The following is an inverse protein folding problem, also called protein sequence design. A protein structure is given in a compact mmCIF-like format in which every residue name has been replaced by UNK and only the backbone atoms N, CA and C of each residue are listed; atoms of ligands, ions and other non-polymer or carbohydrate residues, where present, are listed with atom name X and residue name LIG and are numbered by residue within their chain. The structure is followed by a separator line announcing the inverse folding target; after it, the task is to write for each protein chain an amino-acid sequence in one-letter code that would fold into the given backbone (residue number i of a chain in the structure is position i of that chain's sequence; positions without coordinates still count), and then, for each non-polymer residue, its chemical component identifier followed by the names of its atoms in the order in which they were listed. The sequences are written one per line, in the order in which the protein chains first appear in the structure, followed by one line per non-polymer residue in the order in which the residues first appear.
data_IF_939451966795
#
_entry.id   IF_939451966795
#
_cell.length_a   1.000
_cell.length_b   1.000
_cell.length_c   1.000
_cell.angle_alpha   90.00
_cell.angle_beta   90.00
_cell.angle_gamma   90.00
#
_symmetry.space_group_name_H-M   'P 1'
#
loop_
_entity.id
_entity.type
_entity.pdbx_description
1 polymer ?
#
# COMPACT_ATOMS: atom_id res chain seq x y z
N UNK A 1 50.79 -45.22 -15.59
CA UNK A 1 50.21 -44.96 -14.67
C UNK A 1 51.42 -44.82 -13.57
N UNK A 2 52.39 -46.30 -13.67
CA UNK A 2 53.48 -46.53 -12.71
C UNK A 2 54.52 -44.88 -12.89
N UNK A 3 54.50 -44.41 -13.86
CA UNK A 3 55.78 -43.34 -14.22
C UNK A 3 55.34 -42.49 -13.57
N UNK A 4 53.69 -41.82 -13.47
CA UNK A 4 53.72 -40.69 -13.34
C UNK A 4 53.80 -40.73 -11.36
N UNK A 5 53.42 -41.92 -10.75
CA UNK A 5 54.04 -42.40 -9.68
C UNK A 5 55.20 -41.99 -8.49
N UNK A 6 56.21 -42.24 -9.98
CA UNK A 6 57.54 -42.36 -9.61
C UNK A 6 58.03 -41.06 -9.72
N UNK A 7 57.53 -40.33 -10.52
CA UNK A 7 57.99 -38.77 -10.43
C UNK A 7 57.16 -38.00 -9.49
N UNK A 8 56.41 -38.67 -9.08
CA UNK A 8 55.77 -37.65 -7.43
C UNK A 8 56.21 -37.67 -6.73
N UNK A 9 57.30 -39.23 -6.22
CA UNK A 9 57.61 -39.32 -4.92
C UNK A 9 59.06 -38.68 -5.55
N UNK A 10 59.76 -38.91 -6.32
CA UNK A 10 60.85 -37.88 -6.92
C UNK A 10 61.07 -36.46 -6.23
N UNK A 11 59.72 -36.04 -6.75
CA UNK A 11 59.41 -34.75 -6.47
C UNK A 11 58.78 -33.68 -5.52
N UNK A 12 57.91 -35.08 -4.64
CA UNK A 12 57.22 -34.62 -3.90
C UNK A 12 57.47 -33.36 -2.81
N UNK A 13 58.38 -32.70 -2.46
CA UNK A 13 59.02 -31.59 -1.95
C UNK A 13 58.69 -30.22 -2.39
N UNK A 14 58.80 -30.48 -4.20
CA UNK A 14 58.33 -29.61 -4.85
C UNK A 14 57.08 -29.29 -4.96
N UNK A 15 56.13 -30.39 -5.27
CA UNK A 15 54.64 -30.78 -5.53
C UNK A 15 53.95 -29.69 -3.56
N UNK A 16 54.84 -30.55 -2.88
CA UNK A 16 53.95 -29.91 -1.64
C UNK A 16 54.06 -28.13 -1.43
N UNK A 17 55.40 -27.78 -1.94
CA UNK A 17 56.01 -26.17 -2.01
C UNK A 17 54.89 -25.64 -2.54
N UNK A 18 54.50 -26.00 -4.37
CA UNK A 18 53.73 -25.50 -5.52
C UNK A 18 52.30 -25.75 -4.30
N UNK A 19 51.87 -26.49 -4.12
CA UNK A 19 50.29 -26.63 -3.03
C UNK A 19 50.57 -25.76 -2.29
N UNK A 20 51.56 -25.19 -1.60
CA UNK A 20 51.18 -24.45 -0.39
C UNK A 20 51.42 -23.19 -0.89
N UNK A 21 51.90 -22.42 -2.18
CA UNK A 21 52.11 -21.12 -2.76
C UNK A 21 50.75 -21.16 -3.20
N UNK A 22 49.74 -21.97 -3.92
CA UNK A 22 48.39 -21.87 -4.44
C UNK A 22 47.87 -21.68 -3.84
N UNK A 23 47.85 -22.61 -2.63
CA UNK A 23 47.10 -22.11 -1.07
C UNK A 23 47.03 -20.56 -0.52
N UNK A 24 48.42 -20.45 -0.38
CA UNK A 24 48.57 -18.85 0.06
C UNK A 24 48.28 -17.89 -0.75
N UNK A 25 48.24 -17.97 -2.05
CA UNK A 25 48.06 -17.21 -3.20
C UNK A 25 46.33 -16.96 -2.93
N UNK A 26 45.86 -18.00 -2.92
CA UNK A 26 44.41 -18.35 -2.77
C UNK A 26 43.26 -17.45 -1.43
N UNK A 27 44.70 -17.73 -0.27
CA UNK A 27 43.64 -17.46 0.53
C UNK A 27 43.86 -15.73 0.96
N UNK A 28 45.30 -15.25 0.17
CA UNK A 28 45.38 -14.24 0.10
C UNK A 28 44.41 -13.27 -0.59
N UNK A 29 44.30 -13.29 -2.19
CA UNK A 29 43.05 -13.12 -2.93
C UNK A 29 41.60 -13.13 -2.20
N UNK A 30 41.18 -14.32 -1.55
CA UNK A 30 40.01 -14.20 -0.43
C UNK A 30 40.34 -13.00 0.63
N UNK A 31 41.35 -13.01 1.18
CA UNK A 31 41.37 -11.42 1.99
C UNK A 31 41.05 -10.28 2.01
N UNK A 32 41.91 -10.18 0.44
CA UNK A 32 41.66 -8.65 -0.46
C UNK A 32 40.72 -8.68 -0.74
N UNK A 33 39.94 -9.52 -1.22
CA UNK A 33 38.39 -9.75 -1.75
C UNK A 33 37.66 -9.54 -0.27
N UNK A 34 37.45 -9.95 0.64
CA UNK A 34 37.09 -9.66 1.96
C UNK A 34 36.86 -8.17 2.09
N UNK A 35 37.94 -7.51 2.01
CA UNK A 35 38.13 -6.40 2.58
C UNK A 35 37.37 -5.18 1.30
N UNK A 36 37.43 -5.69 0.00
CA UNK A 36 36.84 -4.86 -0.84
C UNK A 36 34.88 -5.21 -0.48
N UNK A 37 35.02 -6.38 -0.36
CA UNK A 37 33.37 -6.82 0.04
C UNK A 37 32.89 -5.89 0.95
N UNK A 38 34.15 -5.62 2.34
CA UNK A 38 32.75 -5.14 3.47
C UNK A 38 33.12 -3.47 3.70
N UNK A 39 34.20 -3.05 2.38
CA UNK A 39 34.39 -1.51 2.49
C UNK A 39 32.99 -1.37 1.01
N UNK A 40 32.50 -2.11 0.43
CA UNK A 40 31.15 -2.06 -0.38
C UNK A 40 30.10 -1.87 0.30
N UNK A 41 29.85 -2.74 1.23
CA UNK A 41 28.99 -3.02 2.27
C UNK A 41 28.65 -1.52 3.32
N UNK A 42 29.88 -1.18 3.79
CA UNK A 42 29.81 -0.21 4.68
C UNK A 42 29.71 1.62 3.31
N UNK A 43 30.25 1.30 2.45
CA UNK A 43 29.33 2.33 1.83
C UNK A 43 28.47 2.75 1.33
N UNK A 44 27.19 1.23 1.26
CA UNK A 44 26.08 1.02 0.68
C UNK A 44 25.22 1.12 2.37
N UNK A 45 25.90 0.85 3.23
CA UNK A 45 24.88 1.23 4.47
C UNK A 45 25.03 2.74 5.09
N UNK A 46 26.23 3.17 4.33
CA UNK A 46 25.97 5.06 4.36
C UNK A 46 25.04 5.48 3.34
N UNK A 47 25.18 5.19 2.64
CA UNK A 47 24.42 5.61 1.59
C UNK A 47 22.70 5.55 2.21
N UNK A 48 22.34 3.82 2.90
CA UNK A 48 20.67 3.82 2.72
C UNK A 48 20.64 4.42 4.06
N UNK A 49 21.87 4.68 4.80
CA UNK A 49 21.62 5.59 6.14
C UNK A 49 21.36 7.10 5.53
N UNK A 50 22.13 7.27 4.87
CA UNK A 50 21.96 8.64 4.17
C UNK A 50 20.20 9.10 3.92
N UNK A 51 19.55 8.06 3.25
CA UNK A 51 18.39 8.13 2.91
C UNK A 51 17.41 8.49 3.44
N UNK A 52 17.23 7.91 5.36
CA UNK A 52 16.54 8.38 6.25
C UNK A 52 17.47 9.71 6.91
N UNK A 53 18.46 10.45 6.44
CA UNK A 53 19.05 11.24 7.17
C UNK A 53 19.72 11.31 8.60
N UNK A 54 20.16 10.45 8.39
CA UNK A 54 21.12 9.76 10.19
C UNK A 54 22.09 9.03 9.48
N UNK A 55 23.44 9.40 9.85
CA UNK A 55 24.49 9.18 9.91
C UNK A 55 25.10 7.64 10.17
N UNK A 56 25.19 6.58 9.38
CA UNK A 56 25.47 5.39 9.79
C UNK A 56 26.81 4.95 10.44
N UNK A 57 27.67 5.80 11.04
CA UNK A 57 28.71 5.96 11.89
C UNK A 57 28.55 7.04 12.83
N UNK A 58 27.38 7.66 13.38
CA UNK A 58 27.62 8.81 14.66
C UNK A 58 28.89 9.15 15.10
N UNK A 59 29.50 10.03 15.20
CA UNK A 59 30.51 10.30 15.89
C UNK A 59 30.68 9.98 17.13
N UNK A 60 31.91 9.45 17.50
CA UNK A 60 32.43 8.92 19.40
C UNK A 60 31.23 7.42 19.09
N UNK A 61 30.87 6.85 18.60
CA UNK A 61 30.13 5.72 18.29
C UNK A 61 31.36 4.19 18.54
N UNK A 62 30.85 3.69 19.31
CA UNK A 62 31.45 2.18 18.62
C UNK A 62 31.47 1.10 17.46
N UNK A 63 32.18 0.89 16.89
CA UNK A 63 31.09 -0.31 16.10
C UNK A 63 30.21 -1.59 16.17
N UNK A 64 30.14 -1.77 17.55
CA UNK A 64 28.87 -2.55 17.81
C UNK A 64 27.35 -1.59 17.10
N UNK A 65 27.96 -0.62 17.73
CA UNK A 65 26.37 0.56 18.00
C UNK A 65 26.26 1.30 16.21
N UNK A 66 27.58 1.03 15.56
CA UNK A 66 27.00 1.30 13.89
C UNK A 66 25.80 0.80 13.28
N UNK A 67 24.73 2.11 12.53
CA UNK A 67 23.45 1.64 11.79
C UNK A 67 22.46 1.23 12.87
N UNK A 68 22.76 1.26 13.90
CA UNK A 68 21.53 1.27 15.39
C UNK A 68 20.59 2.35 15.03
N UNK A 69 21.04 3.57 15.21
CA UNK A 69 19.69 4.80 15.05
C UNK A 69 18.75 4.61 13.74
N UNK A 70 19.95 4.12 12.54
CA UNK A 70 19.46 4.15 11.37
C UNK A 70 18.27 3.27 10.94
N UNK A 71 18.70 2.34 11.88
CA UNK A 71 17.77 0.68 11.96
C UNK A 71 16.45 1.14 12.64
N UNK A 72 16.72 2.07 13.96
CA UNK A 72 15.33 2.51 14.52
C UNK A 72 14.73 3.16 13.78
N UNK A 73 15.65 4.15 12.89
CA UNK A 73 15.12 5.34 12.13
C UNK A 73 14.04 4.75 10.91
N UNK A 74 14.48 3.46 10.48
CA UNK A 74 13.65 2.98 9.07
C UNK A 74 12.64 2.02 9.60
N UNK A 75 12.93 1.86 11.24
CA UNK A 75 11.30 0.87 11.76
C UNK A 75 10.35 2.10 11.98
N UNK A 76 10.70 2.82 12.62
CA UNK A 76 9.85 4.04 12.97
C UNK A 76 8.75 4.77 11.58
N UNK A 77 9.65 4.63 10.57
CA UNK A 77 8.76 5.31 9.15
C UNK A 77 8.04 4.00 8.47
N UNK A 78 8.72 2.97 8.51
CA UNK A 78 7.33 1.72 8.33
C UNK A 78 6.47 1.74 9.25
N UNK A 79 6.67 1.97 10.98
CA UNK A 79 5.64 1.87 11.66
C UNK A 79 4.74 3.22 11.05
N UNK A 80 5.26 4.42 10.91
CA UNK A 80 4.56 5.76 10.21
C UNK A 80 3.49 5.32 8.59
N UNK A 81 4.06 4.98 8.09
CA UNK A 81 3.49 4.01 6.95
C UNK A 81 2.43 3.19 6.97
N UNK A 82 2.36 2.54 7.77
CA UNK A 82 1.44 0.95 8.23
C UNK A 82 0.02 1.78 8.83
N UNK A 83 0.29 2.92 9.40
CA UNK A 83 -0.76 3.82 10.19
C UNK A 83 -1.18 4.90 9.43
N UNK A 84 -0.38 5.73 8.41
CA UNK A 84 -1.22 6.36 7.57
C UNK A 84 -2.54 5.36 6.73
N UNK A 85 -1.72 4.38 6.49
CA UNK A 85 -2.22 3.57 5.28
C UNK A 85 -3.18 2.70 6.16
N UNK A 86 -3.35 2.25 7.09
CA UNK A 86 -4.66 1.78 8.34
C UNK A 86 -5.70 3.15 8.17
N UNK A 87 -5.32 4.51 8.51
CA UNK A 87 -5.71 5.56 8.69
C UNK A 87 -6.83 6.10 7.77
N UNK A 88 -6.07 6.08 5.89
CA UNK A 88 -6.35 6.19 4.94
C UNK A 88 -7.53 5.33 4.26
N UNK A 89 -7.73 3.99 4.66
CA UNK A 89 -8.48 2.65 4.47
C UNK A 89 -9.58 3.05 5.03
N UNK A 90 -9.65 3.31 7.03
CA UNK A 90 -10.54 3.80 7.64
C UNK A 90 -11.55 5.02 7.14
N UNK A 91 -10.61 6.17 7.07
CA UNK A 91 -11.16 7.27 6.55
C UNK A 91 -11.96 7.21 4.87
N UNK A 92 -11.77 6.08 4.25
CA UNK A 92 -12.09 5.94 2.86
C UNK A 92 -13.33 4.86 3.17
N UNK A 93 -13.39 3.98 4.22
CA UNK A 93 -14.59 3.12 4.37
C UNK A 93 -15.74 4.25 4.95
N UNK A 94 -15.47 4.71 5.96
CA UNK A 94 -16.44 6.08 6.52
C UNK A 94 -16.38 6.91 5.45
N UNK A 95 -16.20 7.07 4.24
CA UNK A 95 -16.40 7.79 3.60
C UNK A 95 -17.45 6.98 2.69
N UNK A 96 -17.38 5.81 2.29
CA UNK A 96 -18.20 4.84 1.43
C UNK A 96 -19.51 4.84 2.03
N UNK A 97 -19.16 4.18 3.65
CA UNK A 97 -20.77 4.25 4.70
C UNK A 97 -21.77 5.69 4.33
N UNK A 98 -21.30 6.65 4.87
CA UNK A 98 -21.40 7.93 4.79
C UNK A 98 -22.39 7.89 3.20
N UNK A 99 -21.76 7.67 2.15
CA UNK A 99 -22.60 7.82 0.96
C UNK A 99 -23.64 6.94 0.27
N UNK A 100 -23.42 5.40 0.95
CA UNK A 100 -24.34 4.47 1.06
C UNK A 100 -25.87 4.75 1.79
N UNK A 101 -25.54 5.67 2.99
CA UNK A 101 -26.49 5.96 4.09
C UNK A 101 -27.22 6.96 3.43
N UNK A 102 -26.53 7.86 2.72
CA UNK A 102 -26.99 9.45 1.83
C UNK A 102 -27.98 8.76 0.93
N UNK A 103 -27.68 7.47 0.01
CA UNK A 103 -28.42 7.09 -1.32
C UNK A 103 -29.50 5.95 -0.69
N UNK A 104 -29.50 5.48 0.33
CA UNK A 104 -30.58 4.74 1.29
C UNK A 104 -31.96 5.77 1.44
N UNK A 105 -31.44 6.93 1.85
CA UNK A 105 -32.13 8.36 2.60
C UNK A 105 -32.84 8.46 1.37
N UNK A 106 -32.12 9.31 -0.02
CA UNK A 106 -32.58 9.56 -1.22
C UNK A 106 -33.45 8.52 -1.59
N UNK A 107 -32.91 7.28 -1.68
CA UNK A 107 -33.84 6.17 -2.43
C UNK A 107 -35.38 6.34 -1.29
N UNK A 108 -35.31 6.09 -0.12
CA UNK A 108 -36.33 6.20 0.61
C UNK A 108 -37.16 7.39 0.34
N UNK A 109 -36.22 8.63 -0.04
CA UNK A 109 -37.70 9.80 -0.34
C UNK A 109 -38.01 9.52 -1.59
N UNK A 110 -37.62 9.28 -2.50
CA UNK A 110 -37.74 9.15 -3.89
C UNK A 110 -38.66 8.45 -3.93
N UNK A 111 -38.82 7.15 -3.27
CA UNK A 111 -40.09 6.29 -3.22
C UNK A 111 -41.51 6.83 -2.31
N UNK A 112 -41.30 7.45 -1.49
CA UNK A 112 -42.20 8.66 -1.07
C UNK A 112 -42.72 9.66 -1.49
N UNK A 113 -42.05 10.53 -2.32
CA UNK A 113 -42.27 10.90 -3.51
C UNK A 113 -43.12 10.44 -4.23
N UNK A 114 -42.57 9.48 -5.38
CA UNK A 114 -43.59 8.68 -6.56
C UNK A 114 -44.82 8.11 -5.79
N UNK A 115 -45.11 7.27 -4.73
CA UNK A 115 -46.34 7.33 -4.37
C UNK A 115 -47.22 8.24 -3.99
N UNK A 116 -47.07 9.50 -3.44
CA UNK A 116 -47.49 10.35 -4.13
C UNK A 116 -47.95 11.42 -4.98
N UNK A 117 -47.16 10.75 -5.97
CA UNK A 117 -47.31 11.31 -7.24
C UNK A 117 -48.84 10.21 -8.21
N UNK A 118 -48.51 9.20 -7.65
CA UNK A 118 -49.57 8.00 -8.11
C UNK A 118 -50.69 7.89 -7.57
N UNK A 119 -50.37 8.42 -5.78
CA UNK A 119 -52.08 8.66 -5.33
C UNK A 119 -52.94 10.04 -6.35
N UNK A 120 -52.02 11.13 -6.28
CA UNK A 120 -52.40 11.83 -6.77
C UNK A 120 -53.14 11.72 -8.42
N UNK A 121 -52.36 11.16 -9.01
CA UNK A 121 -52.89 10.96 -10.56
C UNK A 121 -54.13 9.68 -10.13
N UNK A 122 -54.10 9.23 -9.50
CA UNK A 122 -55.28 7.99 -9.54
C UNK A 122 -56.59 9.07 -8.71
N UNK A 123 -56.49 10.12 -7.84
CA UNK A 123 -57.12 11.48 -7.55
C UNK A 123 -57.68 12.07 -9.40
N UNK A 124 -56.74 12.70 -9.88
CA UNK A 124 -56.74 12.77 -10.82
C UNK A 124 -57.64 12.18 -12.02
N UNK A 125 -57.46 10.88 -12.00
CA UNK A 125 -57.84 9.89 -13.04
C UNK A 125 -59.12 9.71 -12.98
N UNK A 126 -59.48 9.49 -11.41
CA UNK A 126 -61.14 9.47 -10.54
C UNK A 126 -62.02 10.90 -10.94
N UNK A 127 -61.30 11.91 -10.98
CA UNK A 127 -61.88 12.82 -11.17
C UNK A 127 -62.47 13.38 -12.77
N UNK A 128 -61.48 12.76 -13.45
CA UNK A 128 -61.52 12.57 -15.01
C UNK A 128 -62.96 12.34 -15.46
N UNK A 129 -62.75 11.02 -14.79
CA UNK A 129 -64.28 9.72 -15.02
C UNK A 129 -65.09 10.27 -14.42
N UNK A 130 -65.65 11.47 -13.98
CA UNK A 130 -66.70 11.83 -13.31
C UNK A 130 -67.05 12.98 -14.11
N UNK A 131 -66.21 13.86 -15.10
CA UNK A 131 -66.66 15.00 -16.15
C UNK A 131 -67.54 14.53 -16.84
N UNK A 132 -68.81 14.89 -16.60
CA UNK A 132 -70.18 14.93 -18.28
C UNK A 132 -69.90 16.43 -18.81
N UNK A 133 -69.38 17.60 -18.38
CA UNK A 133 -69.67 18.55 -19.41
C UNK A 133 -68.36 19.28 -19.62
N UNK A 134 -67.18 18.67 -20.17
CA UNK A 134 -65.69 19.12 -20.62
C UNK A 134 -65.02 19.83 -19.83
N UNK A 135 -65.46 20.06 -18.29
CA UNK A 135 -64.79 20.86 -17.58
C UNK A 135 -64.43 19.97 -16.39
N UNK A 136 -62.86 20.05 -16.13
CA UNK A 136 -62.44 19.24 -14.39
C UNK A 136 -62.77 20.16 -14.08
N UNK A 137 -63.51 19.52 -12.31
CA UNK A 137 -63.48 20.20 -11.73
C UNK A 137 -62.52 20.16 -10.28
N UNK A 138 -63.19 21.11 -9.01
CA UNK A 138 -62.28 21.47 -8.24
C UNK A 138 -61.15 20.10 -7.64
N UNK A 139 -61.51 19.07 -7.29
CA UNK A 139 -60.96 18.20 -7.07
C UNK A 139 -59.70 17.75 -7.80
N UNK A 140 -59.87 17.85 -9.18
CA UNK A 140 -58.53 17.52 -10.33
C UNK A 140 -57.99 18.56 -9.98
N UNK A 141 -58.48 20.20 -9.29
CA UNK A 141 -56.68 21.00 -9.61
C UNK A 141 -56.53 21.04 -8.19
N UNK A 142 -57.40 20.10 -6.96
CA UNK A 142 -56.53 20.24 -5.84
C UNK A 142 -55.54 19.28 -6.01
N UNK A 143 -55.73 18.11 -6.41
CA UNK A 143 -54.79 16.53 -6.91
C UNK A 143 -53.81 17.41 -7.48
N UNK A 144 -53.76 18.67 -8.43
CA UNK A 144 -52.29 18.81 -9.21
C UNK A 144 -51.65 19.79 -8.07
N UNK A 145 -52.16 20.78 -7.71
CA UNK A 145 -51.95 21.68 -6.74
C UNK A 145 -50.77 20.43 -5.56
N UNK A 146 -51.44 19.86 -4.76
CA UNK A 146 -51.18 19.09 -4.16
C UNK A 146 -49.27 17.95 -4.71
N UNK A 147 -49.62 17.95 -6.19
CA UNK A 147 -48.62 17.33 -6.84
C UNK A 147 -47.51 18.60 -6.73
N UNK A 148 -47.61 19.49 -6.72
CA UNK A 148 -46.86 20.99 -6.98
C UNK A 148 -46.24 20.88 -5.49
N UNK A 149 -46.60 20.92 -4.49
CA UNK A 149 -46.59 20.92 -3.36
C UNK A 149 -47.20 22.69 -2.79
N UNK A 150 -48.04 22.93 -3.36
CA UNK A 150 -48.92 24.21 -3.25
C UNK A 150 -50.06 23.77 -2.29
N UNK A 151 -50.30 23.85 -1.23
CA UNK A 151 -51.18 23.70 -0.73
C UNK A 151 -52.43 25.25 -0.15
#
# INVERSE_FOLDING_TARGET
MLTALALFRANRRFLTLLVLLIGAATVYFWLEKAKADRDLLLVQAREICATVNVPFQPEGSRQKDWGRLCNKRVAELVDYQDKVQSGSLDAMLADIERREGKQAADAALAAVYAKRATDALTRMEAADAAVQDDHVGGDWAAAVNDLAGLR
#
